data_IF_295045281269
#
_entry.id   IF_295045281269
#
_cell.length_a   1.000
_cell.length_b   1.000
_cell.length_c   1.000
_cell.angle_alpha   90.00
_cell.angle_beta   90.00
_cell.angle_gamma   90.00
#
_symmetry.space_group_name_H-M   'P 1'
#
loop_
_entity.id
_entity.type
_entity.pdbx_description
1 polymer ?
#
# COMPACT_ATOMS: atom_id res chain seq x y z
N UNK A 1 -7.58 -6.49 -0.94
CA UNK A 1 -6.41 -5.63 -1.22
C UNK A 1 -6.27 -4.49 -0.08
N UNK A 2 -5.79 -4.00 0.57
CA UNK A 2 -5.53 -3.69 1.43
C UNK A 2 -3.96 -2.56 0.91
N UNK A 3 -4.47 -1.43 1.65
CA UNK A 3 -3.70 0.17 1.24
C UNK A 3 -3.26 0.66 3.09
N UNK A 4 -1.91 0.78 2.95
CA UNK A 4 -1.15 1.47 3.87
C UNK A 4 -0.74 2.24 3.08
N UNK A 5 -0.62 3.68 4.29
CA UNK A 5 -0.40 5.28 4.58
C UNK A 5 -0.25 5.78 6.20
N UNK A 6 0.62 6.97 6.27
CA UNK A 6 0.69 7.56 7.49
C UNK A 6 -0.39 8.53 7.71
N UNK A 7 -1.50 8.14 7.16
CA UNK A 7 -2.79 9.24 7.28
C UNK A 7 -3.65 9.05 8.62
N UNK A 8 -3.81 9.39 9.69
CA UNK A 8 -5.09 9.51 10.40
C UNK A 8 -6.12 8.32 10.03
N UNK A 9 -6.39 7.03 10.88
CA UNK A 9 -7.13 6.69 10.59
C UNK A 9 -8.89 7.22 10.29
N UNK A 10 -9.15 7.91 10.97
CA UNK A 10 -10.74 8.65 10.58
C UNK A 10 -10.89 9.39 9.40
N UNK A 11 -9.44 10.08 8.80
CA UNK A 11 -9.30 10.78 7.52
C UNK A 11 -9.01 9.49 6.45
N UNK A 12 -8.23 8.33 7.02
CA UNK A 12 -8.99 7.20 5.45
C UNK A 12 -10.12 6.80 5.55
N UNK A 13 -11.09 6.20 6.69
CA UNK A 13 -12.21 6.32 6.83
C UNK A 13 -13.11 7.07 5.88
N UNK A 14 -12.97 8.21 6.14
CA UNK A 14 -13.78 9.60 5.95
C UNK A 14 -13.70 9.66 4.05
N UNK A 15 -12.43 9.39 3.46
CA UNK A 15 -11.94 9.42 2.39
C UNK A 15 -12.10 8.41 1.34
N UNK A 16 -11.92 7.18 2.07
CA UNK A 16 -12.60 5.85 1.74
C UNK A 16 -14.47 5.88 1.23
N UNK A 17 -15.28 6.14 2.59
CA UNK A 17 -16.41 6.47 2.17
C UNK A 17 -17.09 7.29 1.22
N UNK A 18 -16.10 8.22 1.34
CA UNK A 18 -16.36 9.25 -0.20
C UNK A 18 -16.11 9.30 -1.82
N UNK A 19 -14.87 7.82 -1.66
CA UNK A 19 -14.74 7.70 -3.10
C UNK A 19 -15.20 6.38 -3.26
N UNK A 20 -15.79 6.08 -2.49
CA UNK A 20 -16.51 4.53 -2.70
C UNK A 20 -15.55 3.38 -2.73
N UNK A 21 -14.45 3.45 -1.92
CA UNK A 21 -13.32 2.29 -2.07
C UNK A 21 -13.80 1.19 -0.89
N UNK A 22 -13.65 -0.02 -1.93
CA UNK A 22 -14.67 -0.91 -1.36
C UNK A 22 -12.81 -2.11 -0.76
N UNK A 23 -11.55 -1.35 -0.63
CA UNK A 23 -10.47 -2.13 0.05
C UNK A 23 -10.00 -1.57 1.57
N UNK A 24 -9.59 -2.21 2.30
CA UNK A 24 -9.18 -2.08 3.30
C UNK A 24 -8.26 -0.84 3.64
N UNK A 25 -8.07 0.41 4.59
CA UNK A 25 -7.19 0.92 4.61
C UNK A 25 -6.17 1.29 6.15
N UNK A 26 -5.22 1.06 6.03
CA UNK A 26 -4.23 0.90 7.26
C UNK A 26 -3.81 2.02 7.42
N UNK A 27 -3.54 2.84 9.21
CA UNK A 27 -2.58 3.69 9.29
C UNK A 27 -1.54 2.85 9.59
N UNK A 28 0.07 3.56 9.01
CA UNK A 28 1.18 2.74 9.43
C UNK A 28 1.72 4.31 10.39
N UNK A 29 1.53 3.83 11.68
CA UNK A 29 1.74 5.08 12.34
C UNK A 29 3.10 5.70 12.69
N UNK A 30 4.01 4.93 12.66
CA UNK A 30 5.67 4.93 13.05
C UNK A 30 6.12 4.31 11.66
N UNK A 31 5.80 4.57 10.78
CA UNK A 31 6.50 3.93 9.03
C UNK A 31 6.91 2.90 9.33
N UNK A 32 6.81 1.90 10.76
CA UNK A 32 7.80 1.03 11.03
C UNK A 32 7.25 -0.42 9.35
N UNK A 33 5.94 -0.14 8.72
CA UNK A 33 5.50 -1.18 7.14
C UNK A 33 6.35 -0.75 6.10
N UNK A 34 6.10 1.02 6.02
CA UNK A 34 7.01 1.83 4.76
C UNK A 34 8.50 1.19 5.21
N UNK A 35 8.96 1.47 5.86
CA UNK A 35 10.52 1.40 6.26
C UNK A 35 10.81 -0.49 5.89
N UNK A 36 9.87 -1.18 6.52
CA UNK A 36 10.30 -2.72 6.11
C UNK A 36 10.01 -3.18 4.35
N UNK A 37 8.82 -2.33 3.93
CA UNK A 37 9.38 -3.01 2.73
C UNK A 37 9.85 -2.14 1.77
N UNK A 38 10.24 -0.83 2.36
CA UNK A 38 11.22 0.22 1.26
C UNK A 38 10.44 1.13 0.85
N UNK A 39 9.21 1.54 1.14
CA UNK A 39 8.56 3.15 0.80
C UNK A 39 8.88 4.10 1.79
N UNK A 40 9.84 3.71 2.83
CA UNK A 40 10.20 4.75 3.72
C UNK A 40 11.74 5.04 3.36
N UNK A 41 12.45 5.73 3.79
CA UNK A 41 13.93 5.99 4.17
C UNK A 41 14.23 5.63 5.56
N UNK A 42 13.49 6.86 5.97
CA UNK A 42 13.43 6.91 7.99
C UNK A 42 11.56 7.33 8.38
N UNK A 43 11.59 7.10 9.40
CA UNK A 43 10.68 7.65 10.49
C UNK A 43 10.08 8.66 10.57
N UNK A 44 11.04 9.73 10.24
CA UNK A 44 10.83 11.16 9.54
C UNK A 44 10.32 11.52 8.61
N UNK A 45 9.98 10.67 7.39
CA UNK A 45 9.21 10.89 5.95
C UNK A 45 7.94 11.34 6.07
N UNK A 46 7.75 12.33 5.46
CA UNK A 46 6.18 12.62 5.49
C UNK A 46 5.32 12.01 5.02
N UNK A 47 5.46 10.98 3.93
CA UNK A 47 4.72 10.04 3.07
C UNK A 47 5.15 9.01 2.36
N UNK A 48 4.60 7.86 2.29
CA UNK A 48 5.70 7.15 1.98
C UNK A 48 5.72 6.88 0.16
N UNK A 49 7.09 6.86 -0.76
CA UNK A 49 6.88 6.23 -1.92
C UNK A 49 5.87 5.10 -2.47
N UNK A 50 5.52 5.10 -3.30
CA UNK A 50 4.40 4.72 -4.01
C UNK A 50 4.80 3.22 -4.23
N UNK A 51 4.35 1.82 -3.59
CA UNK A 51 4.78 1.04 -3.78
C UNK A 51 3.96 -0.29 -3.74
N UNK A 52 4.19 -1.20 -4.49
CA UNK A 52 2.49 -2.72 -4.38
C UNK A 52 3.71 -3.68 -3.88
N UNK A 53 3.02 -4.92 -3.07
CA UNK A 53 3.64 -6.11 -2.72
C UNK A 53 2.39 -7.07 -3.13
N UNK A 54 2.88 -8.07 -3.83
CA UNK A 54 2.02 -9.17 -3.52
C UNK A 54 2.58 -10.37 -2.78
N UNK A 55 1.71 -10.57 -2.17
CA UNK A 55 1.72 -11.82 -0.83
C UNK A 55 1.07 -12.68 -1.19
N UNK A 56 1.96 -13.89 -1.18
CA UNK A 56 1.52 -15.49 -1.84
C UNK A 56 0.56 -15.93 -0.22
N UNK A 57 -0.36 -16.99 -0.83
CA UNK A 57 -1.26 -17.37 0.60
C UNK A 57 -0.36 -18.34 1.51
N UNK A 58 1.06 -18.51 1.45
CA UNK A 58 1.73 -18.95 2.15
C UNK A 58 2.55 -17.64 3.04
N UNK A 59 2.14 -16.39 2.91
CA UNK A 59 2.36 -15.47 3.48
C UNK A 59 4.23 -15.02 3.27
N UNK A 60 4.52 -15.65 1.92
CA UNK A 60 5.33 -15.05 1.61
C UNK A 60 5.40 -14.04 0.41
N UNK A 61 6.63 -13.09 0.54
CA UNK A 61 6.69 -12.21 -1.16
C UNK A 61 6.91 -12.55 -2.04
N UNK A 62 5.69 -12.18 -2.58
CA UNK A 62 5.94 -12.97 -4.53
C UNK A 62 6.89 -12.18 -5.17
N UNK A 63 6.44 -10.79 -5.29
CA UNK A 63 7.18 -9.39 -5.76
C UNK A 63 6.63 -8.39 -4.94
N UNK A 64 7.11 -7.28 -5.55
CA UNK A 64 7.90 -5.84 -5.09
C UNK A 64 7.46 -5.11 -6.68
N UNK A 65 6.68 -3.96 -6.36
CA UNK A 65 6.39 -3.24 -7.79
C UNK A 65 7.07 -2.00 -7.61
N UNK A 66 7.50 -1.22 -7.82
CA UNK A 66 7.81 0.65 -7.65
C UNK A 66 6.67 0.58 -8.86
N UNK A 67 5.94 1.67 -8.39
CA UNK A 67 4.37 1.95 -8.94
C UNK A 67 4.82 3.66 -9.41
N UNK A 68 5.01 3.70 -10.77
CA UNK A 68 5.31 4.78 -11.69
C UNK A 68 3.04 4.96 -12.01
N UNK A 69 2.99 4.31 -12.70
CA UNK A 69 1.03 4.34 -13.02
C UNK A 69 0.37 3.66 -12.31
N UNK A 70 -0.19 4.59 -11.11
CA UNK A 70 -1.28 3.72 -10.52
C UNK A 70 -2.60 3.72 -10.95
N UNK A 71 -3.11 3.89 -12.46
CA UNK A 71 -4.28 3.16 -12.95
C UNK A 71 -3.81 2.22 -13.65
N UNK A 72 -2.76 1.66 -14.24
CA UNK A 72 -2.36 0.66 -14.93
C UNK A 72 -2.08 -0.53 -14.15
N UNK A 73 -1.24 0.30 -12.81
CA UNK A 73 -0.06 -1.27 -12.02
C UNK A 73 -1.56 -2.37 -11.54
N UNK A 74 -2.97 -1.97 -10.75
CA UNK A 74 -3.82 -3.17 -10.40
C UNK A 74 -3.81 -4.27 -11.51
N UNK A 75 -4.20 -3.96 -12.90
CA UNK A 75 -4.04 -5.20 -13.95
C UNK A 75 -2.73 -6.19 -14.13
N UNK A 76 -1.78 -5.01 -14.24
CA UNK A 76 -0.47 -5.95 -14.57
C UNK A 76 -0.18 -6.60 -13.33
N UNK A 77 -0.01 -6.51 -12.17
CA UNK A 77 -0.09 -7.19 -10.89
C UNK A 77 -1.08 -8.64 -11.00
N UNK A 78 -2.65 -7.88 -11.61
CA UNK A 78 -3.22 -9.16 -11.02
C UNK A 78 -3.11 -10.10 -12.17
N UNK A 79 -2.35 -9.62 -13.41
CA UNK A 79 -1.64 -10.83 -14.41
C UNK A 79 -0.55 -11.43 -14.07
N UNK A 80 0.42 -11.32 -12.87
CA UNK A 80 1.39 -12.10 -12.49
C UNK A 80 0.62 -13.50 -11.75
N UNK A 81 -0.38 -13.05 -11.17
CA UNK A 81 -0.48 -14.44 -10.37
C UNK A 81 -1.21 -15.16 -11.08
N UNK A 82 -0.88 -16.71 -10.22
CA UNK A 82 -1.06 -17.92 -11.02
C UNK A 82 -2.35 -18.25 -10.98
#
# INVERSE_FOLDING_TARGET
>A
MLGITFSPADDLKTWRDEVGLTAELLRDADRAVAMAYGAAQSADQERPSRISVLVGTDGLVVNAYEVSDAEGHPAAALAEIP
#
